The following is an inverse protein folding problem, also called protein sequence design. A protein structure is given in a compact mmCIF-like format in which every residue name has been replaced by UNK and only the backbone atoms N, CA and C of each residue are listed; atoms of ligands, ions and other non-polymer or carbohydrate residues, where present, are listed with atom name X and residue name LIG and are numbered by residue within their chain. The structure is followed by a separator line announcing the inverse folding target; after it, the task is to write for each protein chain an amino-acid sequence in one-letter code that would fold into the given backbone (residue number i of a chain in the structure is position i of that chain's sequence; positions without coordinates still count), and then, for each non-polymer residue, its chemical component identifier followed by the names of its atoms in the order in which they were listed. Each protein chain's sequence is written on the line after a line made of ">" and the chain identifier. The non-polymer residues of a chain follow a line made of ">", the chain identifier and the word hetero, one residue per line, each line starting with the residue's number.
data_IF_508464833038
#
_entry.id   IF_508464833038
#
_cell.length_a   1.000
_cell.length_b   1.000
_cell.length_c   1.000
_cell.angle_alpha   90.00
_cell.angle_beta   90.00
_cell.angle_gamma   90.00
#
_symmetry.space_group_name_H-M   'P 1'
#
loop_
_entity.id
_entity.type
_entity.pdbx_description
1 polymer ?
#
# COMPACT_ATOMS: atom_id res chain seq x y z
N UNK A 1 2.59 -56.72 51.02
CA UNK A 1 1.64 -56.37 50.29
C UNK A 1 1.29 -54.95 50.01
N UNK A 2 1.84 -54.01 51.20
CA UNK A 2 2.18 -52.63 51.33
C UNK A 2 3.00 -51.59 49.68
N UNK A 3 3.67 -52.78 49.51
CA UNK A 3 4.79 -51.62 48.62
C UNK A 3 3.62 -51.63 46.99
N UNK A 4 3.09 -53.03 46.78
CA UNK A 4 2.54 -53.25 45.52
C UNK A 4 1.07 -52.64 45.97
N UNK A 5 0.35 -51.90 46.86
CA UNK A 5 -0.41 -50.69 46.78
C UNK A 5 0.09 -48.96 46.67
N UNK A 6 0.89 -49.36 47.10
CA UNK A 6 1.81 -47.54 47.15
C UNK A 6 2.10 -47.49 45.72
N UNK A 7 2.74 -48.57 44.76
CA UNK A 7 3.16 -48.81 43.16
C UNK A 7 1.74 -49.08 42.37
N UNK A 8 0.96 -49.74 42.57
CA UNK A 8 -0.24 -49.14 42.26
C UNK A 8 -1.36 -47.70 42.24
N UNK A 9 -1.27 -47.27 43.50
CA UNK A 9 -1.63 -45.77 43.51
C UNK A 9 -0.74 -44.47 42.86
N UNK A 10 0.63 -45.15 42.86
CA UNK A 10 1.35 -44.50 41.96
C UNK A 10 0.43 -44.26 40.06
N UNK A 11 0.95 -45.48 39.79
CA UNK A 11 0.64 -45.66 38.44
C UNK A 11 -1.14 -45.41 38.21
N UNK A 12 -2.02 -45.57 39.10
CA UNK A 12 -3.30 -44.84 38.90
C UNK A 12 -3.11 -43.39 38.81
N UNK A 13 -2.15 -43.01 39.31
CA UNK A 13 -2.34 -41.58 39.87
C UNK A 13 -1.49 -40.52 38.44
N UNK A 14 -0.91 -41.35 38.36
CA UNK A 14 0.20 -40.79 36.68
C UNK A 14 -0.93 -40.81 35.33
N UNK A 15 -2.05 -42.22 35.42
CA UNK A 15 -3.26 -42.25 34.45
C UNK A 15 -4.02 -41.52 34.49
N UNK A 16 -4.41 -41.05 35.53
CA UNK A 16 -5.23 -39.71 35.59
C UNK A 16 -4.78 -38.23 35.06
N UNK A 17 -3.29 -38.26 35.58
CA UNK A 17 -3.04 -36.80 35.32
C UNK A 17 -2.60 -37.35 33.65
N UNK A 18 -1.84 -37.96 33.04
CA UNK A 18 -2.29 -38.15 31.60
C UNK A 18 -3.48 -37.85 31.02
N UNK A 19 -4.46 -38.39 31.39
CA UNK A 19 -5.95 -38.08 31.09
C UNK A 19 -6.16 -36.71 30.91
N UNK A 20 -5.89 -35.77 32.01
CA UNK A 20 -6.11 -34.28 32.41
C UNK A 20 -5.09 -33.95 31.26
N UNK A 21 -4.15 -34.09 31.25
CA UNK A 21 -2.83 -33.19 29.95
C UNK A 21 -4.01 -33.32 28.37
N UNK A 22 -4.86 -34.63 28.24
CA UNK A 22 -4.91 -35.09 26.96
C UNK A 22 -5.95 -34.36 26.59
N UNK A 23 -6.59 -33.58 27.54
CA UNK A 23 -8.03 -33.32 27.41
C UNK A 23 -8.19 -32.05 27.25
N UNK A 24 -6.99 -30.93 26.79
CA UNK A 24 -6.58 -29.51 26.24
C UNK A 24 -6.81 -29.62 25.03
N UNK A 25 -8.12 -29.70 24.39
CA UNK A 25 -8.58 -29.19 22.89
C UNK A 25 -9.06 -28.12 22.75
N UNK A 26 -8.25 -27.10 22.20
CA UNK A 26 -8.52 -25.77 22.25
C UNK A 26 -9.96 -25.53 21.04
N UNK A 27 -10.84 -25.25 21.07
CA UNK A 27 -12.02 -24.71 20.90
C UNK A 27 -11.51 -23.49 19.47
N UNK A 28 -11.10 -23.81 18.69
CA UNK A 28 -10.93 -23.11 17.27
C UNK A 28 -12.50 -22.00 16.91
N UNK A 29 -12.81 -21.10 17.66
CA UNK A 29 -13.94 -20.70 17.03
C UNK A 29 -13.11 -19.74 15.33
N UNK A 30 -14.03 -20.60 14.53
CA UNK A 30 -13.83 -20.02 13.37
C UNK A 30 -14.98 -18.99 12.93
N UNK A 31 -15.45 -17.84 13.50
CA UNK A 31 -16.33 -17.03 13.75
C UNK A 31 -15.69 -15.50 13.80
N UNK A 32 -15.60 -15.44 12.33
CA UNK A 32 -15.01 -13.73 12.60
C UNK A 32 -16.32 -13.11 12.54
N UNK A 33 -16.26 -11.34 12.96
CA UNK A 33 -17.37 -10.71 13.05
C UNK A 33 -17.97 -10.85 11.53
N UNK A 34 -19.62 -11.27 11.35
CA UNK A 34 -20.16 -10.97 10.33
C UNK A 34 -20.74 -9.38 10.03
N UNK A 35 -19.63 -8.67 9.49
CA UNK A 35 -20.24 -7.69 8.16
C UNK A 35 -21.08 -7.77 7.50
N UNK A 36 -22.47 -7.34 7.90
CA UNK A 36 -23.63 -7.60 6.60
C UNK A 36 -23.27 -6.58 6.00
N UNK A 37 -23.05 -7.01 4.38
CA UNK A 37 -23.24 -5.85 3.33
C UNK A 37 -24.33 -5.29 3.16
N UNK A 38 -24.37 -4.00 3.38
CA UNK A 38 -24.97 -3.29 3.09
C UNK A 38 -26.21 -2.93 2.18
N UNK A 39 -26.94 -3.85 2.19
CA UNK A 39 -28.40 -3.55 1.02
C UNK A 39 -28.12 -2.47 0.10
N UNK A 40 -27.56 -2.95 -1.49
CA UNK A 40 -27.74 -2.06 -2.12
C UNK A 40 -28.61 -1.21 -2.33
N UNK A 41 -28.63 0.24 -2.19
CA UNK A 41 -30.36 1.17 -1.74
C UNK A 41 -31.15 0.74 -3.38
N UNK A 42 -32.31 0.69 -3.47
CA UNK A 42 -33.15 0.34 -4.69
C UNK A 42 -32.69 1.60 -5.61
N UNK A 43 -33.11 0.86 -6.48
CA UNK A 43 -32.57 1.72 -7.63
C UNK A 43 -33.13 3.26 -7.84
N UNK A 44 -32.69 4.28 -7.66
CA UNK A 44 -33.76 5.38 -7.76
C UNK A 44 -34.29 5.25 -9.11
N UNK A 45 -36.18 4.89 -9.35
CA UNK A 45 -36.77 5.41 -10.45
C UNK A 45 -37.15 6.73 -11.35
N UNK A 46 -37.03 7.95 -10.16
CA UNK A 46 -36.82 9.17 -10.87
C UNK A 46 -35.88 10.19 -10.24
N UNK A 47 -35.13 10.69 -11.17
CA UNK A 47 -33.76 11.83 -10.23
C UNK A 47 -34.28 13.21 -10.36
N UNK A 48 -33.79 13.96 -9.54
CA UNK A 48 -33.93 15.60 -9.40
C UNK A 48 -33.15 15.67 -11.00
N UNK A 49 -32.97 17.22 -11.43
CA UNK A 49 -32.51 17.69 -12.07
C UNK A 49 -30.95 18.61 -11.80
N UNK A 50 -31.13 18.33 -10.33
CA UNK A 50 -29.68 18.23 -9.47
C UNK A 50 -28.40 18.63 -9.77
N UNK A 51 -27.85 19.42 -10.14
CA UNK A 51 -26.17 19.24 -10.51
C UNK A 51 -25.48 19.29 -9.50
N UNK A 52 -25.01 17.75 -8.96
CA UNK A 52 -23.85 17.73 -8.08
C UNK A 52 -22.88 16.69 -8.42
N UNK A 53 -22.06 16.70 -9.39
CA UNK A 53 -21.12 16.00 -10.28
C UNK A 53 -20.58 14.65 -8.91
N UNK A 54 -20.80 13.38 -9.54
CA UNK A 54 -20.21 12.59 -8.95
C UNK A 54 -19.23 11.51 -10.15
N UNK A 55 -17.93 10.75 -9.33
CA UNK A 55 -17.28 9.81 -10.32
C UNK A 55 -18.09 8.50 -9.87
N UNK A 56 -18.50 8.13 -10.54
CA UNK A 56 -19.03 6.74 -10.75
C UNK A 56 -18.43 5.30 -11.62
N UNK A 57 -18.30 4.28 -11.07
CA UNK A 57 -17.61 3.07 -11.54
C UNK A 57 -18.56 2.06 -11.38
N UNK A 58 -18.33 1.34 -12.56
CA UNK A 58 -18.98 -0.09 -13.10
C UNK A 58 -18.13 -1.07 -13.90
N UNK A 59 -17.71 -1.74 -13.13
CA UNK A 59 -16.38 -3.14 -13.43
C UNK A 59 -15.19 -2.20 -13.93
N UNK A 60 -15.20 -2.07 -15.17
CA UNK A 60 -13.43 -1.58 -15.64
C UNK A 60 -14.08 0.43 -16.03
N UNK A 61 -15.11 0.53 -16.32
CA UNK A 61 -16.15 1.63 -16.70
C UNK A 61 -15.56 2.95 -15.53
N UNK A 62 -15.28 3.70 -15.90
CA UNK A 62 -15.72 5.10 -15.22
C UNK A 62 -16.38 6.13 -15.67
N UNK A 63 -17.49 6.55 -15.45
CA UNK A 63 -17.89 8.34 -16.06
C UNK A 63 -18.45 8.85 -15.06
N UNK A 64 -18.43 10.07 -15.22
CA UNK A 64 -19.12 11.26 -14.50
C UNK A 64 -20.62 11.39 -14.46
N UNK A 65 -21.26 10.97 -13.84
CA UNK A 65 -22.82 11.77 -13.60
C UNK A 65 -23.02 13.04 -12.91
N UNK A 66 -24.30 13.98 -13.59
CA UNK A 66 -25.04 15.48 -12.88
C UNK A 66 -25.67 15.21 -11.98
N UNK A 67 -25.31 13.98 -11.00
CA UNK A 67 -25.82 13.73 -9.93
C UNK A 67 -25.44 11.97 -9.16
N UNK A 68 -25.66 12.15 -8.00
CA UNK A 68 -25.18 10.71 -7.25
C UNK A 68 -26.84 10.01 -7.40
N UNK A 69 -27.87 10.13 -7.82
CA UNK A 69 -29.25 9.85 -8.31
C UNK A 69 -28.76 9.05 -9.55
N UNK A 70 -28.86 9.35 -10.59
CA UNK A 70 -28.06 9.24 -12.15
C UNK A 70 -27.27 8.41 -11.78
N UNK A 71 -26.20 8.42 -10.95
CA UNK A 71 -25.45 7.18 -10.80
C UNK A 71 -25.54 6.32 -10.38
N UNK A 72 -26.29 6.12 -9.31
CA UNK A 72 -27.03 4.76 -8.70
C UNK A 72 -28.41 4.44 -9.65
N UNK A 73 -29.03 5.07 -10.42
CA UNK A 73 -30.51 4.62 -11.49
C UNK A 73 -29.48 3.97 -12.69
N UNK A 74 -27.99 4.12 -12.77
CA UNK A 74 -27.73 3.12 -13.98
C UNK A 74 -26.53 2.30 -13.32
N UNK A 75 -26.68 1.84 -11.71
CA UNK A 75 -25.66 0.71 -11.44
C UNK A 75 -24.31 1.27 -11.36
N UNK A 76 -23.39 2.38 -11.38
CA UNK A 76 -22.22 3.18 -10.89
C UNK A 76 -22.69 3.31 -9.83
N UNK A 77 -21.62 2.16 -9.16
CA UNK A 77 -20.69 2.96 -7.59
C UNK A 77 -20.01 4.14 -7.46
N UNK A 78 -20.48 5.04 -6.87
CA UNK A 78 -19.98 6.41 -6.31
C UNK A 78 -18.35 6.16 -5.71
N UNK A 79 -17.28 6.96 -6.49
CA UNK A 79 -15.95 6.43 -5.91
C UNK A 79 -15.13 8.00 -5.44
N UNK A 80 -16.01 9.04 -6.46
CA UNK A 80 -15.47 10.51 -5.77
C UNK A 80 -16.40 11.64 -5.94
N UNK A 81 -16.43 12.76 -4.77
CA UNK A 81 -17.15 13.54 -5.08
C UNK A 81 -16.59 14.61 -6.32
N UNK A 82 -17.44 15.03 -7.21
CA UNK A 82 -17.07 15.78 -8.51
C UNK A 82 -17.04 15.23 -9.88
N UNK A 83 -16.41 15.82 -10.73
CA UNK A 83 -16.32 14.65 -11.59
C UNK A 83 -14.96 13.66 -12.14
N UNK A 84 -14.97 12.53 -12.59
CA UNK A 84 -14.19 11.95 -13.14
C UNK A 84 -12.51 12.03 -13.33
N UNK A 85 -11.42 12.31 -12.32
CA UNK A 85 -10.62 13.18 -12.84
C UNK A 85 -9.12 11.55 -12.65
N UNK A 86 -8.10 12.19 -13.38
CA UNK A 86 -6.85 11.30 -13.45
C UNK A 86 -6.67 10.84 -12.30
N UNK A 87 -6.72 11.35 -10.84
CA UNK A 87 -6.22 11.30 -9.67
C UNK A 87 -7.16 9.76 -8.79
N UNK A 88 -8.44 10.13 -9.68
CA UNK A 88 -9.78 8.79 -9.56
C UNK A 88 -9.02 7.02 -10.17
N UNK A 89 -7.84 7.32 -10.96
CA UNK A 89 -7.60 6.43 -11.61
C UNK A 89 -7.11 4.74 -10.82
N UNK A 90 -7.44 3.94 -10.97
CA UNK A 90 -6.71 2.45 -10.44
C UNK A 90 -5.07 2.90 -10.73
N UNK A 91 -4.37 3.49 -9.22
CA UNK A 91 -2.95 3.83 -9.70
C UNK A 91 -2.46 5.32 -9.28
N UNK A 92 -3.74 6.26 -9.73
CA UNK A 92 -3.76 7.41 -9.44
C UNK A 92 -3.49 7.79 -8.03
N UNK A 93 -2.21 8.27 -7.08
CA UNK A 93 -2.38 8.92 -6.34
C UNK A 93 -3.20 9.33 -4.94
N UNK A 94 -3.64 8.58 -4.41
CA UNK A 94 -4.22 8.85 -3.11
C UNK A 94 -4.17 10.58 -2.47
N UNK A 95 -5.42 11.21 -2.98
CA UNK A 95 -5.25 12.45 -2.12
C UNK A 95 -5.73 12.75 -0.91
N UNK A 96 -5.10 13.15 0.19
CA UNK A 96 -5.18 13.16 1.65
C UNK A 96 -3.95 12.79 2.50
N UNK A 97 -2.87 12.21 2.34
CA UNK A 97 -1.85 12.21 3.39
C UNK A 97 -1.27 13.41 3.40
N UNK A 98 -0.80 13.90 4.50
CA UNK A 98 0.01 15.33 4.96
C UNK A 98 1.36 14.75 4.36
N UNK A 99 2.22 15.11 3.79
CA UNK A 99 3.28 14.78 3.21
C UNK A 99 4.24 13.86 4.29
N UNK A 100 4.37 12.99 3.46
CA UNK A 100 5.52 11.73 4.10
C UNK A 100 7.04 12.51 4.21
N UNK A 101 7.44 12.73 5.59
CA UNK A 101 8.96 13.23 5.41
C UNK A 101 9.86 12.68 4.28
N UNK A 102 10.41 13.23 3.74
CA UNK A 102 11.23 12.47 2.53
C UNK A 102 11.67 11.87 3.26
N UNK A 103 11.54 10.41 2.63
CA UNK A 103 12.12 8.91 2.58
C UNK A 103 13.44 9.40 2.22
N UNK A 104 14.94 9.11 2.78
CA UNK A 104 15.90 9.14 2.04
C UNK A 104 16.24 8.33 1.11
N UNK A 105 16.63 8.70 -0.19
CA UNK A 105 16.93 8.25 -1.62
C UNK A 105 17.64 7.03 -1.65
N UNK A 106 16.42 5.60 -1.58
CA UNK A 106 16.92 4.48 -1.76
C UNK A 106 17.84 4.53 -2.92
N UNK A 107 19.19 4.11 -3.37
CA UNK A 107 20.02 4.43 -4.59
C UNK A 107 19.12 3.25 -5.62
N UNK A 108 18.69 4.00 -6.84
CA UNK A 108 17.54 2.95 -7.37
C UNK A 108 18.53 1.57 -7.72
N UNK A 109 18.12 0.60 -8.10
CA UNK A 109 18.19 -0.65 -8.52
C UNK A 109 18.90 -0.82 -9.84
N UNK A 110 20.17 -1.28 -10.15
CA UNK A 110 20.38 -1.74 -11.51
C UNK A 110 19.32 -1.56 -12.07
N UNK A 111 19.42 -1.05 -13.32
CA UNK A 111 18.16 -1.32 -14.27
C UNK A 111 16.84 -0.40 -14.19
N UNK A 112 16.68 0.20 -13.91
CA UNK A 112 15.45 1.73 -14.01
C UNK A 112 16.23 2.86 -15.29
N UNK A 113 15.43 2.96 -16.05
CA UNK A 113 15.70 3.86 -17.12
C UNK A 113 15.29 5.19 -16.76
N UNK A 114 16.44 5.43 -16.76
CA UNK A 114 16.43 7.25 -16.35
C UNK A 114 15.29 8.37 -17.04
N UNK A 115 14.61 8.41 -16.20
CA UNK A 115 13.54 9.52 -16.17
C UNK A 115 13.91 10.69 -16.72
N UNK A 116 13.81 11.63 -17.57
CA UNK A 116 14.42 13.21 -17.01
C UNK A 116 13.78 13.30 -15.92
N UNK A 117 13.86 13.65 -14.90
CA UNK A 117 13.32 14.63 -13.64
C UNK A 117 13.79 15.91 -14.21
N UNK A 118 13.02 16.62 -14.11
CA UNK A 118 12.79 18.31 -14.10
C UNK A 118 14.13 18.88 -13.61
N UNK A 119 14.93 19.98 -14.45
CA UNK A 119 15.70 20.69 -13.82
C UNK A 119 15.98 21.03 -12.36
N UNK A 120 16.88 20.41 -10.90
CA UNK A 120 16.59 20.40 -9.60
C UNK A 120 17.68 21.50 -9.51
N UNK A 121 16.78 22.69 -8.27
CA UNK A 121 17.59 23.52 -8.17
C UNK A 121 18.68 23.05 -7.27
N UNK A 122 19.80 22.60 -7.46
CA UNK A 122 21.09 22.11 -6.64
C UNK A 122 22.05 23.67 -5.48
N UNK A 123 21.70 23.08 -4.84
CA UNK A 123 22.79 23.73 -3.26
C UNK A 123 24.03 23.99 -4.23
N UNK A 124 24.67 24.69 -3.45
CA UNK A 124 26.09 25.54 -3.92
C UNK A 124 26.87 24.64 -2.63
N UNK A 125 26.54 23.63 -1.95
CA UNK A 125 27.57 22.27 -1.59
C UNK A 125 28.34 21.74 -2.33
N UNK A 126 29.68 21.97 -1.71
CA UNK A 126 30.31 21.66 -2.32
C UNK A 126 30.95 19.96 -1.66
N UNK A 127 30.56 18.93 -2.39
CA UNK A 127 30.57 17.45 -2.00
C UNK A 127 31.03 17.00 -3.14
N UNK A 128 32.53 16.54 -3.92
CA UNK A 128 32.67 16.69 -5.00
C UNK A 128 32.40 14.87 -5.40
N UNK A 129 32.27 14.40 -6.09
CA UNK A 129 31.85 13.23 -6.75
C UNK A 129 32.29 12.77 -7.98
N UNK A 130 32.50 11.63 -8.74
CA UNK A 130 33.10 11.11 -10.26
C UNK A 130 32.09 10.42 -10.53
N UNK A 131 31.53 10.74 -11.40
CA UNK A 131 30.21 10.58 -12.50
C UNK A 131 30.36 10.08 -13.71
N UNK A 132 30.04 9.05 -14.40
CA UNK A 132 29.57 8.60 -15.51
C UNK A 132 27.96 9.08 -16.26
N UNK A 133 28.54 9.23 -18.04
CA UNK A 133 27.29 9.22 -18.82
C UNK A 133 28.17 8.70 -20.03
N UNK A 134 27.65 7.58 -20.59
CA UNK A 134 28.16 6.79 -21.26
C UNK A 134 29.39 6.60 -21.55
N UNK A 135 30.57 6.50 -22.20
CA UNK A 135 31.72 6.58 -22.19
C UNK A 135 32.74 7.60 -21.81
N UNK A 136 31.64 8.91 -20.70
CA UNK A 136 32.33 9.98 -20.72
C UNK A 136 32.19 9.71 -19.34
N UNK A 137 33.49 9.95 -18.63
CA UNK A 137 33.73 10.32 -17.19
C UNK A 137 34.36 11.77 -16.20
N UNK A 138 33.54 12.23 -15.50
CA UNK A 138 33.74 13.09 -14.84
C UNK A 138 33.94 14.07 -13.74
N UNK A 139 34.64 14.61 -13.23
CA UNK A 139 34.05 15.23 -11.63
C UNK A 139 32.95 16.30 -11.59
N UNK A 140 32.15 16.20 -10.44
CA UNK A 140 31.52 17.24 -10.24
C UNK A 140 31.25 17.91 -9.30
N UNK A 141 30.87 18.76 -8.93
CA UNK A 141 31.08 19.83 -7.18
C UNK A 141 30.21 18.84 -6.61
N UNK A 142 28.72 18.47 -6.77
CA UNK A 142 28.22 17.86 -5.89
C UNK A 142 27.17 16.56 -6.97
N UNK A 143 26.55 15.85 -6.22
CA UNK A 143 25.96 14.76 -6.68
C UNK A 143 24.93 15.43 -7.33
N UNK A 144 24.26 16.60 -6.85
CA UNK A 144 22.95 16.98 -7.51
C UNK A 144 23.36 17.31 -8.94
N UNK A 145 24.68 18.36 -9.14
CA UNK A 145 25.17 18.78 -10.48
C UNK A 145 25.08 17.50 -11.18
N UNK A 146 26.02 16.27 -11.21
CA UNK A 146 25.88 15.50 -11.89
C UNK A 146 24.63 14.95 -11.94
N UNK A 147 23.49 14.64 -11.28
CA UNK A 147 22.22 14.22 -12.21
C UNK A 147 21.81 15.36 -12.75
N UNK A 148 21.61 16.42 -12.64
CA UNK A 148 21.21 17.31 -13.58
C UNK A 148 22.09 17.63 -14.43
N UNK A 149 23.19 17.39 -14.84
CA UNK A 149 24.00 17.27 -15.74
C UNK A 149 23.79 15.64 -16.61
N UNK A 150 22.82 15.30 -16.07
CA UNK A 150 22.63 13.69 -16.94
C UNK A 150 23.82 12.31 -16.04
N UNK A 151 24.65 12.72 -15.54
CA UNK A 151 25.79 11.68 -15.17
C UNK A 151 25.28 10.83 -14.15
N UNK A 152 25.19 10.04 -14.22
CA UNK A 152 25.42 8.97 -12.70
C UNK A 152 26.89 8.85 -12.07
N UNK A 153 26.37 9.01 -10.82
CA UNK A 153 27.83 8.94 -9.61
C UNK A 153 28.37 7.35 -9.39
N UNK A 154 29.57 7.33 -9.92
CA UNK A 154 30.11 6.29 -9.72
C UNK A 154 31.26 5.72 -8.65
N UNK A 155 31.20 6.76 -7.74
CA UNK A 155 32.44 7.32 -7.01
C UNK A 155 32.43 8.43 -5.88
N UNK A 156 32.67 8.31 -4.71
CA UNK A 156 33.14 9.83 -3.70
C UNK A 156 34.05 10.17 -3.99
N UNK A 157 34.31 11.48 -4.05
CA UNK A 157 35.46 12.57 -4.40
C UNK A 157 35.52 12.33 -5.87
N UNK A 158 36.84 13.03 -6.65
CA UNK A 158 37.06 13.55 -7.87
C UNK A 158 37.43 12.25 -8.45
N UNK A 159 37.06 11.78 -9.44
CA UNK A 159 37.81 11.41 -10.68
C UNK A 159 39.36 11.98 -10.94
#
# INVERSE_FOLDING_TARGET
>A
MQAQIRNFLKIAAVMAVTAIVASCTVAVEDGGPHYPRPDRPERPQFCTREYAPVCGVRGSVRQTFGNACEARSRDFRIVGSGECSYQDRPGGGWSGQPGRPDRPDRPGGPGQPYRPEEPRMCTQQYAPVCARRGNSVQSFGNACEAGNAGYRVIGEGRC
#
